data_IF_629075332801
#
_entry.id   IF_629075332801
#
_cell.length_a   1.000
_cell.length_b   1.000
_cell.length_c   1.000
_cell.angle_alpha   90.00
_cell.angle_beta   90.00
_cell.angle_gamma   90.00
#
_symmetry.space_group_name_H-M   'P 1'
#
loop_
_entity.id
_entity.type
_entity.pdbx_description
1 polymer ?
#
# COMPACT_ATOMS: atom_id res chain seq x y z
N UNK A 1 -11.98 -6.65 -11.90
CA UNK A 1 -11.29 -5.97 -10.58
C UNK A 1 -12.46 -6.02 -9.71
N UNK A 2 -11.64 -6.91 -8.75
CA UNK A 2 -12.56 -7.27 -7.15
C UNK A 2 -13.27 -6.20 -6.49
N UNK A 3 -14.05 -5.55 -6.23
CA UNK A 3 -14.36 -4.68 -5.10
C UNK A 3 -13.53 -4.22 -3.82
N UNK A 4 -13.15 -3.12 -4.46
CA UNK A 4 -12.03 -2.38 -3.38
C UNK A 4 -12.62 -1.20 -2.94
N UNK A 5 -11.79 -0.75 -1.71
CA UNK A 5 -12.52 0.28 -0.74
C UNK A 5 -11.06 1.75 -0.41
N UNK A 6 -11.41 2.98 -0.37
CA UNK A 6 -10.09 3.76 0.17
C UNK A 6 -10.67 4.35 1.32
N UNK A 7 -9.81 4.63 2.54
CA UNK A 7 -10.36 5.23 3.28
C UNK A 7 -9.56 6.25 3.70
N UNK A 8 -9.90 7.14 4.13
CA UNK A 8 -9.54 8.66 5.06
C UNK A 8 -9.05 8.43 6.32
N UNK A 9 -7.85 8.55 6.80
CA UNK A 9 -8.08 7.51 8.34
C UNK A 9 -7.61 8.71 9.60
N UNK A 10 -7.79 10.22 8.76
CA UNK A 10 -7.47 11.46 9.46
C UNK A 10 -5.81 11.83 8.90
N UNK A 11 -5.58 12.71 9.70
CA UNK A 11 -4.32 13.52 9.52
C UNK A 11 -3.39 13.41 8.31
N UNK A 12 -4.05 13.13 6.85
CA UNK A 12 -3.36 12.71 6.08
C UNK A 12 -2.59 11.55 5.41
N UNK A 13 -2.93 10.78 7.05
CA UNK A 13 -3.20 9.20 6.74
C UNK A 13 -3.95 8.50 6.04
N UNK A 14 -4.19 7.53 5.09
CA UNK A 14 -4.81 6.75 4.12
C UNK A 14 -5.10 5.82 3.64
N UNK A 15 -5.97 4.61 3.86
CA UNK A 15 -5.55 3.40 3.42
C UNK A 15 -6.41 2.85 2.53
N UNK A 16 -5.96 2.19 1.61
CA UNK A 16 -6.78 1.01 0.43
C UNK A 16 -6.97 0.08 0.69
N UNK A 17 -7.92 -0.82 0.39
CA UNK A 17 -7.96 -2.00 0.77
C UNK A 17 -8.80 -2.87 -0.18
N UNK A 18 -8.08 -3.78 -0.33
CA UNK A 18 -8.72 -4.91 -1.93
C UNK A 18 -8.61 -6.47 -1.42
N UNK A 19 -9.56 -6.75 -1.89
CA UNK A 19 -9.81 -8.38 -1.92
C UNK A 19 -8.51 -8.92 -2.75
N UNK A 20 -7.54 -10.17 -1.99
CA UNK A 20 -6.22 -10.24 -2.61
C UNK A 20 -7.17 -11.74 -3.69
N UNK A 21 -5.91 -11.67 -4.74
CA UNK A 21 -6.44 -12.40 -5.88
C UNK A 21 -4.80 -13.23 -6.48
N UNK A 22 -3.95 -12.74 -5.23
CA UNK A 22 -2.39 -13.58 -5.00
C UNK A 22 -2.41 -14.82 -4.45
N UNK A 23 -1.59 -15.41 -4.37
CA UNK A 23 -1.26 -16.38 -3.05
C UNK A 23 -0.54 -15.24 -1.84
N UNK A 24 -0.83 -15.85 -0.75
CA UNK A 24 -0.10 -15.08 0.63
C UNK A 24 0.63 -16.33 1.20
N UNK A 25 2.01 -16.56 1.41
CA UNK A 25 2.48 -17.41 2.04
C UNK A 25 1.80 -17.76 3.32
N UNK A 26 1.93 -16.70 4.13
CA UNK A 26 1.40 -16.81 5.08
C UNK A 26 -0.29 -17.25 5.87
N UNK A 27 -1.37 -17.08 4.60
CA UNK A 27 -2.61 -17.69 4.68
C UNK A 27 -3.10 -18.57 3.68
N UNK A 28 -2.62 -18.31 2.11
CA UNK A 28 -3.88 -18.48 0.86
C UNK A 28 -2.47 -19.15 -0.34
N UNK A 29 -2.38 -20.47 -0.26
CA UNK A 29 -1.70 -21.02 -1.27
C UNK A 29 -2.26 -21.05 -2.57
N UNK A 30 -1.00 -21.11 -3.57
CA UNK A 30 -1.02 -21.08 -4.94
C UNK A 30 -0.14 -21.87 -5.28
N UNK A 31 -0.76 -22.51 -7.03
CA UNK A 31 0.30 -23.44 -7.42
C UNK A 31 1.64 -22.80 -7.46
N UNK A 32 1.63 -21.88 -7.70
CA UNK A 32 3.24 -21.34 -8.06
C UNK A 32 4.46 -21.51 -6.40
N UNK A 33 3.66 -21.44 -5.25
CA UNK A 33 4.68 -22.17 -4.14
C UNK A 33 4.92 -23.66 -3.35
N UNK A 34 4.23 -24.18 -4.92
CA UNK A 34 4.89 -25.51 -4.92
C UNK A 34 3.69 -26.43 -4.05
N UNK A 35 2.88 -27.89 -4.28
CA UNK A 35 2.15 -28.90 -3.76
C UNK A 35 3.21 -28.82 -1.87
N UNK A 36 4.56 -28.87 -1.93
CA UNK A 36 4.88 -28.96 -0.34
C UNK A 36 4.71 -28.01 0.88
N UNK A 37 4.28 -26.86 -0.18
CA UNK A 37 4.14 -25.57 0.94
C UNK A 37 3.05 -25.46 1.02
N UNK A 38 1.55 -26.22 0.52
CA UNK A 38 0.21 -26.09 1.05
C UNK A 38 -0.24 -26.43 2.51
N UNK A 39 0.23 -28.19 2.80
CA UNK A 39 0.31 -27.76 4.50
C UNK A 39 0.50 -27.18 5.11
N UNK A 40 1.78 -26.41 5.14
CA UNK A 40 2.55 -25.07 5.91
C UNK A 40 1.52 -24.05 5.84
N UNK A 41 0.82 -23.72 4.53
CA UNK A 41 0.13 -22.51 4.68
C UNK A 41 -1.27 -22.89 4.88
N UNK A 42 -1.98 -24.11 5.17
CA UNK A 42 -2.72 -24.50 5.73
C UNK A 42 -2.97 -24.09 6.82
N UNK A 43 -1.68 -24.98 7.58
CA UNK A 43 -1.78 -24.85 8.86
C UNK A 43 -1.56 -23.27 9.90
N UNK A 44 -0.75 -22.24 8.82
CA UNK A 44 -0.53 -20.86 9.24
C UNK A 44 -2.06 -20.23 9.02
N UNK A 45 -3.08 -20.74 8.23
CA UNK A 45 -4.32 -19.95 8.38
C UNK A 45 -5.34 -21.04 9.47
N UNK A 46 -4.96 -21.99 9.41
CA UNK A 46 -5.75 -22.62 11.37
C UNK A 46 -5.02 -21.98 12.03
N UNK A 47 -3.92 -21.70 12.49
CA UNK A 47 -2.82 -20.83 13.98
C UNK A 47 -4.19 -19.03 13.80
N UNK A 48 -3.63 -18.59 12.25
CA UNK A 48 -4.63 -17.29 12.33
C UNK A 48 -6.64 -17.06 12.64
N UNK A 49 -6.70 -18.54 12.47
CA UNK A 49 -8.45 -18.32 12.83
C UNK A 49 -7.93 -18.58 14.46
N UNK A 50 -7.41 -19.33 14.60
CA UNK A 50 -7.32 -19.77 16.75
C UNK A 50 -7.30 -18.45 17.23
N UNK A 51 -6.06 -17.93 16.72
CA UNK A 51 -5.68 -16.47 17.51
C UNK A 51 -7.08 -15.54 17.08
N UNK A 52 -7.32 -15.10 15.75
CA UNK A 52 -7.71 -13.89 15.82
C UNK A 52 -9.08 -14.02 15.76
N UNK A 53 -9.60 -15.03 15.66
CA UNK A 53 -11.37 -15.49 15.15
C UNK A 53 -11.41 -15.10 13.69
N UNK A 54 -12.49 -16.07 13.15
CA UNK A 54 -12.38 -15.85 11.81
C UNK A 54 -12.95 -15.09 11.11
N UNK A 55 -14.06 -14.10 11.21
CA UNK A 55 -13.81 -12.76 10.50
C UNK A 55 -12.41 -12.24 9.98
N UNK A 56 -11.55 -11.99 11.82
CA UNK A 56 -10.33 -11.03 11.52
C UNK A 56 -9.38 -12.19 10.87
N UNK A 57 -9.12 -13.63 10.80
CA UNK A 57 -8.09 -14.41 10.38
C UNK A 57 -8.17 -14.27 8.64
N UNK A 58 -9.86 -14.60 8.36
CA UNK A 58 -10.25 -14.01 6.57
C UNK A 58 -9.86 -12.16 5.73
N UNK A 59 -9.92 -11.73 6.95
CA UNK A 59 -9.27 -10.23 6.36
C UNK A 59 -7.92 -10.17 6.51
N UNK A 60 -6.87 -11.16 7.81
CA UNK A 60 -5.83 -11.01 7.15
C UNK A 60 -5.13 -12.13 6.01
N UNK A 61 -5.86 -13.06 5.81
CA UNK A 61 -5.61 -13.98 4.97
C UNK A 61 -6.10 -13.27 3.48
N UNK A 62 -7.03 -12.87 3.28
CA UNK A 62 -7.69 -12.63 2.08
C UNK A 62 -7.97 -10.94 1.66
N UNK A 63 -6.87 -10.13 2.14
CA UNK A 63 -6.89 -8.84 1.71
C UNK A 63 -5.51 -8.15 1.82
N UNK A 64 -5.59 -7.49 0.72
CA UNK A 64 -4.61 -6.42 0.82
C UNK A 64 -5.06 -5.14 0.76
N UNK A 65 -3.11 -4.57 1.34
CA UNK A 65 -3.59 -3.22 2.25
C UNK A 65 -2.09 -2.20 1.61
N UNK A 66 -3.18 -0.75 0.75
CA UNK A 66 -1.41 -0.38 0.88
C UNK A 66 -1.53 1.06 1.72
N UNK A 67 -0.72 1.31 3.30
CA UNK A 67 -1.52 1.67 4.54
C UNK A 67 -0.47 2.91 3.88
N UNK A 68 -0.48 4.66 3.67
CA UNK A 68 0.05 5.26 3.55
C UNK A 68 -0.01 6.01 4.88
N UNK A 69 1.22 5.99 5.78
CA UNK A 69 1.28 6.90 6.95
C UNK A 69 1.67 8.28 6.75
N UNK A 70 1.02 9.50 6.54
CA UNK A 70 1.93 10.79 6.39
C UNK A 70 2.73 11.11 7.32
N UNK A 71 3.88 11.55 6.95
CA UNK A 71 3.96 12.24 5.26
C UNK A 71 5.17 10.96 4.83
N UNK A 72 5.20 9.65 4.88
CA UNK A 72 6.63 9.54 4.02
C UNK A 72 6.17 7.64 4.25
N UNK A 73 5.99 7.51 5.47
CA UNK A 73 5.97 5.93 5.73
C UNK A 73 4.77 5.09 4.95
N UNK A 74 5.02 4.21 4.33
CA UNK A 74 4.25 3.11 3.82
C UNK A 74 4.73 1.49 3.81
N UNK A 75 3.04 1.13 4.27
CA UNK A 75 2.79 -0.22 4.47
C UNK A 75 2.47 -0.79 3.52
N UNK A 76 3.11 -1.92 2.71
CA UNK A 76 2.17 -2.84 1.86
C UNK A 76 1.78 -3.98 2.63
N UNK A 77 1.14 -4.50 2.53
CA UNK A 77 0.49 -5.82 2.88
C UNK A 77 0.34 -6.15 2.03
N UNK A 78 1.10 -7.26 1.03
CA UNK A 78 0.77 -8.13 -0.09
C UNK A 78 1.11 -9.32 -0.31
N UNK A 79 1.83 -9.68 -1.17
CA UNK A 79 2.60 -10.57 -1.10
C UNK A 79 3.24 -11.14 0.02
N UNK A 80 4.11 -9.78 0.26
CA UNK A 80 4.66 -9.81 1.58
C UNK A 80 4.50 -8.59 2.24
N UNK A 81 4.48 -8.58 3.62
CA UNK A 81 4.48 -6.98 4.16
C UNK A 81 5.80 -6.83 4.16
N UNK A 82 5.51 -5.33 2.99
CA UNK A 82 6.66 -4.45 2.96
C UNK A 82 6.40 -3.13 3.95
N UNK A 83 7.57 -2.56 4.68
CA UNK A 83 7.57 -1.34 4.86
C UNK A 83 8.35 -0.51 4.21
N UNK A 84 8.15 1.00 4.03
CA UNK A 84 8.75 2.12 3.07
C UNK A 84 9.13 2.76 3.53
N UNK A 85 9.98 3.21 3.39
CA UNK A 85 10.19 4.94 3.76
C UNK A 85 10.42 5.62 2.99
N UNK A 86 10.21 7.35 2.84
CA UNK A 86 10.99 7.86 1.55
C UNK A 86 11.24 8.86 2.05
N UNK A 87 12.56 9.23 2.09
CA UNK A 87 13.27 10.36 2.55
C UNK A 87 13.76 10.95 1.64
N UNK A 88 13.06 12.57 1.34
CA UNK A 88 13.34 13.66 0.19
C UNK A 88 14.90 14.20 0.62
N UNK A 89 15.51 14.39 -1.13
CA UNK A 89 17.33 14.50 -0.47
C UNK A 89 16.96 16.04 -1.01
N UNK A 90 16.09 16.22 -1.87
CA UNK A 90 16.30 17.28 -3.23
C UNK A 90 14.77 17.71 -3.49
N UNK A 91 14.36 18.50 -3.94
CA UNK A 91 12.79 18.43 -4.73
C UNK A 91 12.61 17.49 -6.12
N UNK A 92 13.86 16.50 -6.19
CA UNK A 92 13.55 15.96 -7.80
C UNK A 92 14.26 14.69 -6.88
N UNK A 93 14.46 14.53 -5.55
CA UNK A 93 15.62 13.42 -5.31
C UNK A 93 15.19 13.06 -4.35
N UNK A 94 15.11 11.40 -3.75
CA UNK A 94 14.60 11.09 -2.64
C UNK A 94 15.37 9.61 -2.48
N UNK A 95 15.55 9.17 -1.32
CA UNK A 95 16.17 7.99 -1.31
C UNK A 95 15.18 6.73 -0.40
N UNK A 96 14.64 6.12 -1.13
CA UNK A 96 13.80 4.96 -0.84
C UNK A 96 14.28 3.67 -0.05
N UNK A 97 13.87 3.37 1.33
CA UNK A 97 14.72 2.15 1.83
C UNK A 97 13.06 1.31 2.05
N UNK A 98 13.49 0.51 2.07
CA UNK A 98 12.26 -1.48 2.15
C UNK A 98 12.68 -2.24 3.09
N UNK A 99 11.61 -2.64 3.98
CA UNK A 99 12.12 -3.73 4.53
C UNK A 99 10.81 -4.70 4.56
N UNK A 100 11.34 -6.40 4.41
CA UNK A 100 10.57 -7.10 4.76
C UNK A 100 10.06 -7.66 5.67
N UNK A 101 8.56 -7.74 6.13
CA UNK A 101 8.68 -7.60 7.91
C UNK A 101 7.84 -9.69 7.34
N UNK A 102 8.80 -10.00 8.66
CA UNK A 102 8.03 -11.35 8.81
C UNK A 102 7.91 -11.68 10.16
N UNK A 103 6.82 -12.78 10.54
CA UNK A 103 6.72 -13.48 11.83
C UNK A 103 7.75 -13.93 12.31
N UNK A 104 8.43 -13.57 13.42
CA UNK A 104 9.10 -14.17 14.81
C UNK A 104 9.45 -15.63 14.27
N UNK A 105 8.44 -16.31 14.53
CA UNK A 105 8.03 -18.06 14.88
C UNK A 105 7.90 -18.29 13.31
N UNK A 106 8.30 -17.75 12.53
CA UNK A 106 8.37 -18.30 10.84
C UNK A 106 9.64 -18.95 10.36
N UNK A 107 8.81 -20.51 9.96
CA UNK A 107 9.93 -21.30 9.91
C UNK A 107 11.28 -20.92 8.31
N UNK A 108 12.18 -21.35 8.38
CA UNK A 108 13.29 -20.98 7.92
C UNK A 108 12.87 -21.71 6.39
N UNK A 109 11.99 -22.49 5.70
CA UNK A 109 11.45 -22.46 4.25
C UNK A 109 10.63 -21.49 3.98
N UNK A 110 9.98 -20.93 4.78
CA UNK A 110 8.69 -19.72 4.94
C UNK A 110 9.57 -18.21 4.56
N UNK A 111 10.29 -18.21 5.57
CA UNK A 111 11.13 -17.31 5.67
C UNK A 111 11.67 -16.86 4.18
N UNK A 112 12.08 -17.88 3.55
CA UNK A 112 12.80 -18.27 1.87
C UNK A 112 11.67 -17.52 1.03
N UNK A 113 10.49 -18.30 1.45
CA UNK A 113 9.74 -18.29 0.55
C UNK A 113 9.00 -16.50 0.26
N UNK A 114 8.81 -16.06 1.44
CA UNK A 114 8.66 -14.45 1.84
C UNK A 114 9.54 -13.78 1.58
N UNK A 115 10.91 -13.70 1.38
CA UNK A 115 12.08 -13.16 1.09
C UNK A 115 12.01 -12.63 -0.48
N UNK A 116 12.17 -14.22 -1.04
CA UNK A 116 11.75 -14.42 -2.17
C UNK A 116 10.57 -13.49 -2.74
N UNK A 117 9.42 -13.41 -2.34
CA UNK A 117 8.50 -12.87 -3.12
C UNK A 117 8.65 -11.57 -3.18
N UNK A 118 9.18 -10.84 -1.54
CA UNK A 118 9.52 -9.92 -1.49
C UNK A 118 10.56 -9.50 -2.74
N UNK A 119 11.64 -9.94 -3.15
CA UNK A 119 12.73 -9.42 -3.92
C UNK A 119 12.33 -9.50 -5.45
N UNK A 120 11.32 -10.34 -5.69
CA UNK A 120 10.87 -10.42 -7.09
C UNK A 120 9.61 -9.49 -7.68
N UNK A 121 9.21 -8.75 -6.44
CA UNK A 121 7.93 -8.36 -6.90
C UNK A 121 8.14 -6.47 -6.41
N UNK A 122 8.40 -6.64 -4.96
CA UNK A 122 8.65 -5.57 -4.33
C UNK A 122 9.86 -4.56 -3.83
N UNK A 123 10.93 -5.81 -3.96
CA UNK A 123 12.51 -5.20 -4.07
C UNK A 123 13.31 -4.19 -4.88
N UNK A 124 14.27 -3.74 -5.02
CA UNK A 124 14.91 -2.45 -6.09
C UNK A 124 14.41 -2.93 -7.52
N UNK A 125 14.94 -4.26 -7.80
CA UNK A 125 14.72 -4.54 -9.04
C UNK A 125 13.73 -6.05 -9.52
N UNK A 126 12.79 -5.86 -8.09
CA UNK A 126 11.46 -6.56 -8.53
C UNK A 126 10.66 -5.98 -9.41
N UNK A 127 9.70 -7.14 -9.95
CA UNK A 127 9.05 -6.73 -11.18
C UNK A 127 8.20 -5.52 -10.93
N UNK A 128 7.82 -5.08 -10.13
CA UNK A 128 6.70 -3.91 -9.91
C UNK A 128 7.63 -1.88 -9.89
N UNK A 129 8.96 -2.19 -9.40
CA UNK A 129 9.76 -0.86 -8.68
C UNK A 129 9.70 -0.66 -10.38
N UNK A 130 10.77 -1.03 -10.98
CA UNK A 130 11.06 -0.71 -12.41
C UNK A 130 10.32 0.39 -12.83
N UNK A 131 8.96 -0.30 -13.15
CA UNK A 131 7.48 0.28 -13.68
C UNK A 131 7.63 1.38 -12.89
N UNK A 132 7.04 0.98 -11.31
CA UNK A 132 6.95 2.48 -10.42
C UNK A 132 7.60 3.61 -10.71
N UNK A 133 9.05 3.23 -10.97
CA UNK A 133 9.91 3.89 -10.80
C UNK A 133 9.82 5.19 -11.95
N UNK A 134 9.87 4.46 -13.30
CA UNK A 134 9.41 5.08 -14.49
C UNK A 134 8.60 5.77 -14.56
N UNK A 135 7.48 6.14 -13.83
CA UNK A 135 6.11 6.48 -13.92
C UNK A 135 6.25 7.78 -13.10
N UNK A 136 6.94 6.93 -11.75
CA UNK A 136 7.32 8.82 -11.23
C UNK A 136 8.65 9.69 -11.60
N UNK A 137 9.37 9.06 -12.36
CA UNK A 137 10.45 9.46 -13.25
C UNK A 137 9.67 10.73 -14.18
N UNK A 138 8.41 9.83 -14.72
CA UNK A 138 8.10 10.67 -16.23
C UNK A 138 6.83 11.99 -15.74
N UNK A 139 6.94 11.85 -14.33
CA UNK A 139 5.28 12.68 -13.30
C UNK A 139 6.58 13.78 -13.19
N UNK A 140 7.60 13.55 -12.82
CA UNK A 140 8.25 14.68 -11.41
C UNK A 140 9.32 15.25 -13.39
N UNK A 141 9.50 14.77 -14.60
CA UNK A 141 9.70 15.69 -15.61
C UNK A 141 8.58 16.50 -16.23
N UNK A 142 7.96 16.15 -16.62
CA UNK A 142 6.30 16.73 -16.48
C UNK A 142 5.92 18.11 -15.96
N UNK A 143 5.94 17.93 -14.66
CA UNK A 143 5.89 18.81 -13.46
C UNK A 143 6.71 19.81 -13.95
N UNK A 144 8.29 19.33 -13.58
CA UNK A 144 9.49 20.26 -13.81
C UNK A 144 9.40 21.21 -15.38
N UNK A 145 8.57 20.71 -16.34
CA UNK A 145 8.58 21.51 -17.69
C UNK A 145 7.55 22.37 -17.67
N UNK A 146 6.17 22.08 -17.13
CA UNK A 146 5.05 22.44 -17.37
C UNK A 146 4.54 23.59 -16.32
N UNK A 147 4.69 23.17 -15.19
CA UNK A 147 4.97 23.92 -13.68
C UNK A 147 4.11 25.42 -13.79
N UNK A 148 5.27 26.21 -15.14
CA UNK A 148 5.13 27.55 -15.39
C UNK A 148 3.71 28.01 -16.11
N UNK A 149 3.46 27.32 -16.54
CA UNK A 149 1.94 26.74 -17.81
C UNK A 149 1.10 26.56 -17.46
N UNK A 150 0.83 25.20 -16.46
CA UNK A 150 -0.29 24.38 -15.50
C UNK A 150 0.49 24.18 -14.19
N UNK A 151 0.05 25.17 -13.47
CA UNK A 151 0.67 24.92 -12.12
C UNK A 151 -0.28 23.83 -11.12
N UNK A 152 -0.98 23.16 -11.40
CA UNK A 152 -1.74 22.01 -10.95
C UNK A 152 -1.61 20.73 -11.47
N UNK A 153 -1.84 20.34 -10.56
CA UNK A 153 -2.81 18.82 -11.41
C UNK A 153 -4.19 18.60 -10.35
N UNK A 154 -5.10 18.04 -10.99
CA UNK A 154 -6.35 17.60 -11.11
C UNK A 154 -6.57 15.65 -9.80
N UNK A 155 -6.97 15.95 -9.12
CA UNK A 155 -7.65 14.81 -8.67
C UNK A 155 -8.72 14.49 -8.09
N UNK A 156 -9.87 14.73 -9.06
CA UNK A 156 -11.07 14.96 -8.69
C UNK A 156 -11.96 13.58 -9.20
N UNK A 157 -11.51 12.34 -9.02
CA UNK A 157 -11.79 11.14 -9.10
C UNK A 157 -12.73 10.81 -7.82
N UNK A 158 -13.62 10.32 -7.85
CA UNK A 158 -15.03 9.96 -6.89
C UNK A 158 -15.42 11.51 -5.74
N UNK A 159 -14.83 12.61 -6.72
CA UNK A 159 -14.97 13.58 -5.00
C UNK A 159 -16.47 14.20 -4.92
N UNK A 160 -16.90 14.01 -6.01
CA UNK A 160 -18.79 14.18 -5.84
C UNK A 160 -19.56 12.80 -5.33
N UNK A 161 -18.71 11.66 -5.09
CA UNK A 161 -19.68 10.08 -4.83
C UNK A 161 -20.06 10.53 -3.70
N UNK A 162 -21.02 9.93 -2.96
CA UNK A 162 -21.60 10.19 -1.92
C UNK A 162 -21.33 8.19 -1.06
N UNK A 163 -21.40 8.33 -0.30
CA UNK A 163 -20.94 6.99 0.88
C UNK A 163 -19.51 6.29 0.56
N UNK A 164 -19.29 4.98 0.36
CA UNK A 164 -17.89 4.35 0.21
C UNK A 164 -17.17 4.77 -1.02
N UNK A 165 -15.97 4.97 -0.90
CA UNK A 165 -14.60 5.55 -1.88
C UNK A 165 -14.07 4.51 -2.31
N UNK A 166 -14.04 3.80 -3.47
CA UNK A 166 -13.23 3.06 -4.12
C UNK A 166 -12.12 3.00 -3.96
N UNK A 167 -11.34 1.81 -4.08
CA UNK A 167 -9.51 1.88 -4.00
C UNK A 167 -9.11 3.02 -4.80
N UNK A 168 -10.12 2.71 -6.30
CA UNK A 168 -10.10 3.65 -7.60
C UNK A 168 -10.65 4.61 -7.81
N UNK A 169 -10.86 5.36 -6.45
CA UNK A 169 -11.14 6.72 -6.50
C UNK A 169 -10.01 6.93 -5.54
N UNK A 170 -9.72 9.04 -5.65
CA UNK A 170 -8.92 9.47 -5.65
C UNK A 170 -8.92 10.18 -4.08
N UNK A 171 -9.56 9.22 -3.39
CA UNK A 171 -9.54 10.19 -2.03
C UNK A 171 -8.59 10.06 -1.19
N UNK A 172 -7.65 8.92 -1.01
CA UNK A 172 -6.21 8.93 -0.36
C UNK A 172 -5.53 9.83 -1.11
N UNK A 173 -5.27 10.57 -2.06
CA UNK A 173 -4.53 11.03 -2.63
C UNK A 173 -4.65 12.52 -2.19
N UNK A 174 -6.18 12.67 -1.92
CA UNK A 174 -6.85 14.22 -1.82
C UNK A 174 -6.70 14.38 -0.28
N UNK A 175 -6.61 13.55 0.73
CA UNK A 175 -6.82 13.12 2.20
C UNK A 175 -4.88 13.87 2.09
N UNK A 176 -3.75 13.75 1.61
CA UNK A 176 -2.61 13.64 1.78
C UNK A 176 -2.04 15.42 1.15
N UNK A 177 -2.94 15.50 0.29
CA UNK A 177 -2.48 16.86 -0.15
C UNK A 177 -3.57 18.11 0.56
N UNK A 178 -4.24 17.53 0.78
CA UNK A 178 -5.35 17.89 1.88
C UNK A 178 -4.28 18.74 2.98
N UNK A 179 -4.02 17.70 4.38
CA UNK A 179 -3.19 17.37 5.14
C UNK A 179 -1.80 18.39 4.73
N UNK A 180 -0.84 18.32 3.62
CA UNK A 180 -0.10 18.88 3.13
C UNK A 180 -0.27 20.46 3.13
N UNK A 181 -1.65 20.64 2.56
CA UNK A 181 -1.64 22.69 2.39
C UNK A 181 -2.15 22.57 3.70
N UNK A 182 -2.97 22.48 4.77
CA UNK A 182 -3.01 23.03 6.25
C UNK A 182 -1.42 22.61 6.72
N UNK A 183 -0.60 21.90 7.16
CA UNK A 183 0.77 22.40 7.58
C UNK A 183 1.83 23.47 6.92
N UNK A 184 1.70 23.03 5.30
CA UNK A 184 2.21 24.50 4.80
C UNK A 184 2.13 25.73 5.12
N UNK A 185 0.71 26.46 4.90
CA UNK A 185 -0.47 27.19 4.88
C UNK A 185 -0.51 27.84 6.38
N UNK A 186 -0.73 27.14 7.42
CA UNK A 186 -1.65 27.38 8.07
C UNK A 186 -3.27 27.28 8.07
N UNK A 187 -3.79 27.34 6.75
CA UNK A 187 -4.77 27.17 6.53
C UNK A 187 -5.45 25.92 7.24
N UNK A 188 -6.77 25.80 8.16
CA UNK A 188 -7.64 24.89 8.18
C UNK A 188 -8.64 24.36 7.55
N UNK A 189 -8.23 23.06 7.03
CA UNK A 189 -9.54 22.75 6.03
C UNK A 189 -10.92 22.77 6.46
N UNK A 190 -11.50 23.73 6.24
CA UNK A 190 -13.32 23.69 6.56
C UNK A 190 -14.05 22.54 6.29
N UNK A 191 -13.38 21.52 5.70
CA UNK A 191 -14.20 20.07 5.66
C UNK A 191 -14.12 18.46 6.56
N UNK A 192 -13.12 19.00 7.43
CA UNK A 192 -12.87 17.99 8.59
C UNK A 192 -13.96 18.51 9.84
N UNK A 193 -15.24 19.55 9.63
CA UNK A 193 -16.20 19.26 10.88
C UNK A 193 -17.55 18.80 10.47
N UNK A 194 -17.35 17.65 9.99
CA UNK A 194 -18.79 16.85 9.71
C UNK A 194 -18.24 15.14 9.86
N UNK A 195 -18.10 14.93 11.00
CA UNK A 195 -18.26 13.47 11.27
C UNK A 195 -19.90 13.78 12.50
#
# INVERSE_FOLDING_TARGET
PKRGIGRNLGNGHAVIDNLNFRGRPVATWISIYGEDAKPIVESAKAELVERLGEERAERVANTNRNLFVFPNLMINDGSSVTVRTFWPAAADRMEVTAWAVGPVEESPEMRKVRLDAFLTFYGPGGFATPDDVEALMQVQQGIAETVSEVPWSVMTRGIAKEGEQLNSDELHLRTFWRRWNELMTGAENSAQASE
#
